data_IF_281033953607
#
_entry.id   IF_281033953607
#
_cell.length_a   1.000
_cell.length_b   1.000
_cell.length_c   1.000
_cell.angle_alpha   90.00
_cell.angle_beta   90.00
_cell.angle_gamma   90.00
#
_symmetry.space_group_name_H-M   'P 1'
#
loop_
_entity.id
_entity.type
_entity.pdbx_description
1 polymer ?
#
# COMPACT_ATOMS: atom_id res chain seq x y z
N UNK A 1 -11.92 15.35 3.89
CA UNK A 1 -11.01 14.91 3.18
C UNK A 1 -9.66 14.36 4.14
N UNK A 2 -9.43 13.90 4.58
CA UNK A 2 -8.01 13.80 5.66
C UNK A 2 -6.59 13.27 4.39
N UNK A 3 -5.51 13.79 4.31
CA UNK A 3 -4.45 13.44 3.61
C UNK A 3 -3.63 13.28 4.60
N UNK A 4 -2.95 11.79 4.73
CA UNK A 4 -1.62 11.78 5.84
C UNK A 4 -0.76 11.21 4.69
N UNK A 5 0.50 11.74 5.40
CA UNK A 5 2.24 10.98 4.39
C UNK A 5 2.46 9.84 5.49
N UNK A 6 3.16 8.83 5.88
CA UNK A 6 3.72 8.05 6.23
C UNK A 6 3.82 8.73 7.66
N UNK A 7 2.33 8.61 8.28
CA UNK A 7 1.79 9.16 9.62
C UNK A 7 2.33 8.68 10.63
N UNK A 8 2.89 7.10 10.72
CA UNK A 8 3.69 6.44 11.68
C UNK A 8 4.77 6.61 11.70
N UNK A 9 6.08 6.63 10.31
CA UNK A 9 7.19 6.05 9.78
C UNK A 9 8.04 6.37 11.32
N UNK A 10 7.88 7.56 11.30
CA UNK A 10 9.09 8.10 12.64
C UNK A 10 8.60 7.31 14.31
N UNK A 11 7.55 7.04 14.47
CA UNK A 11 7.15 6.65 15.58
C UNK A 11 7.44 5.16 16.68
N UNK A 12 8.03 5.03 17.76
CA UNK A 12 8.05 3.76 18.33
C UNK A 12 7.06 2.95 17.85
N UNK A 13 6.85 1.27 17.96
CA UNK A 13 6.14 0.43 17.80
C UNK A 13 5.03 0.71 18.70
N UNK A 14 4.73 1.38 19.93
CA UNK A 14 3.59 1.79 20.77
C UNK A 14 3.02 2.58 20.58
N UNK A 15 3.52 3.98 20.30
CA UNK A 15 2.87 5.19 19.45
C UNK A 15 2.24 4.71 18.73
N UNK A 16 3.16 3.88 17.59
CA UNK A 16 2.12 3.96 16.10
C UNK A 16 1.19 3.04 15.94
N UNK A 17 1.21 2.23 17.21
CA UNK A 17 -0.12 1.49 17.20
C UNK A 17 -1.45 2.05 17.81
N UNK A 18 -1.09 3.20 18.82
CA UNK A 18 -2.28 4.26 19.05
C UNK A 18 -2.28 4.76 18.21
N UNK A 19 -1.25 5.62 17.26
CA UNK A 19 -2.11 6.49 16.65
C UNK A 19 -2.54 5.71 15.38
N UNK A 20 -2.85 4.70 14.82
CA UNK A 20 -3.42 3.82 13.98
C UNK A 20 -4.75 3.47 15.06
N UNK A 21 -5.05 3.21 16.25
CA UNK A 21 -6.51 2.83 17.09
C UNK A 21 -7.11 4.35 16.70
N UNK A 22 -6.33 5.83 17.02
CA UNK A 22 -6.96 6.57 16.77
C UNK A 22 -7.66 6.86 14.81
N UNK A 23 -6.64 6.61 14.09
CA UNK A 23 -7.51 6.68 12.94
C UNK A 23 -8.21 5.92 12.58
N UNK A 24 -8.13 5.06 12.87
CA UNK A 24 -9.36 3.87 13.04
C UNK A 24 -10.58 4.27 13.84
N UNK A 25 -10.79 4.86 14.88
CA UNK A 25 -11.79 5.33 15.24
C UNK A 25 -12.18 6.56 14.91
N UNK A 26 -11.45 7.43 14.26
CA UNK A 26 -11.84 8.87 13.59
C UNK A 26 -12.67 8.65 12.35
N UNK A 27 -12.26 7.64 11.45
CA UNK A 27 -13.06 7.34 10.34
C UNK A 27 -13.75 6.39 10.56
N UNK A 28 -14.47 6.28 11.74
CA UNK A 28 -15.51 5.17 11.97
C UNK A 28 -16.23 6.26 12.42
N UNK A 29 -16.30 7.03 13.47
CA UNK A 29 -17.32 7.81 14.20
C UNK A 29 -17.38 9.13 12.90
N UNK A 30 -17.02 9.20 12.21
CA UNK A 30 -16.80 11.01 11.33
C UNK A 30 -17.18 10.05 9.97
N UNK A 31 -17.04 9.44 9.51
CA UNK A 31 -17.63 8.96 8.35
C UNK A 31 -16.19 9.71 7.06
N UNK A 32 -15.44 10.31 7.84
CA UNK A 32 -14.44 10.75 6.22
C UNK A 32 -13.60 10.07 5.86
N UNK A 33 -13.73 10.75 4.32
CA UNK A 33 -12.07 9.67 3.21
C UNK A 33 -11.00 10.36 3.93
N UNK A 34 -10.26 9.53 3.61
CA UNK A 34 -8.88 9.41 3.99
C UNK A 34 -7.96 9.30 3.64
N UNK A 35 -7.12 9.76 2.83
CA UNK A 35 -6.14 9.49 1.56
C UNK A 35 -4.74 8.98 2.48
N UNK A 36 -4.14 7.87 3.05
CA UNK A 36 -2.59 7.29 3.36
C UNK A 36 -2.02 6.83 2.07
N UNK A 37 -0.35 7.32 2.38
CA UNK A 37 0.09 7.12 1.69
C UNK A 37 1.61 6.46 2.40
N UNK A 38 1.57 4.92 2.25
CA UNK A 38 2.65 4.55 3.16
C UNK A 38 3.78 3.20 2.66
N UNK A 39 4.53 3.06 3.45
CA UNK A 39 5.40 2.12 2.66
C UNK A 39 5.35 0.58 3.53
N UNK A 40 4.55 1.51 4.32
CA UNK A 40 4.11 0.11 5.55
C UNK A 40 3.13 -0.73 5.15
N UNK A 41 3.05 -2.25 4.54
CA UNK A 41 2.23 -2.40 4.39
C UNK A 41 1.23 -3.08 5.22
N UNK A 42 1.42 -3.63 6.57
CA UNK A 42 0.76 -3.75 7.65
C UNK A 42 0.22 -3.10 7.90
N UNK A 43 0.50 -1.52 7.85
CA UNK A 43 -0.31 -0.15 8.30
C UNK A 43 -1.50 0.26 7.26
N UNK A 44 -0.83 -0.12 6.12
CA UNK A 44 -1.97 -0.28 4.83
C UNK A 44 -3.19 -1.36 5.02
N UNK A 45 -2.59 -2.70 5.27
CA UNK A 45 -3.44 -3.75 5.55
C UNK A 45 -4.75 -2.97 6.32
N UNK A 46 -4.11 -2.88 7.54
CA UNK A 46 -4.71 -2.38 8.61
C UNK A 46 -6.30 -1.33 8.15
N UNK A 47 -5.76 -0.05 8.00
CA UNK A 47 -6.47 0.70 8.06
C UNK A 47 -7.24 1.06 6.64
N UNK A 48 -6.32 0.74 5.15
CA UNK A 48 -7.45 1.07 3.92
C UNK A 48 -8.41 0.25 3.44
N UNK A 49 -8.99 0.78 3.02
CA UNK A 49 -10.16 -0.21 2.14
C UNK A 49 -10.09 -0.46 0.87
N UNK A 50 -9.27 0.40 0.29
CA UNK A 50 -8.99 0.18 -1.29
C UNK A 50 -7.32 0.82 -1.05
N UNK A 51 -6.25 -0.07 -1.95
CA UNK A 51 -5.37 0.37 -2.35
C UNK A 51 -5.25 0.49 -3.60
N UNK A 52 -4.05 1.67 -3.93
CA UNK A 52 -3.77 1.87 -5.02
C UNK A 52 -2.03 1.64 -4.96
N UNK A 53 -1.46 0.74 -5.53
CA UNK A 53 -0.36 0.32 -5.20
C UNK A 53 0.35 1.00 -6.52
N UNK A 54 1.45 1.53 -6.37
CA UNK A 54 2.12 2.48 -7.50
C UNK A 54 3.66 2.42 -7.43
N UNK A 55 4.21 1.95 -8.31
CA UNK A 55 5.89 2.04 -8.80
C UNK A 55 6.01 3.34 -9.61
N UNK A 56 7.01 3.74 -9.61
CA UNK A 56 7.86 4.93 -10.64
C UNK A 56 6.74 5.80 -11.00
N UNK A 57 5.50 6.09 -10.64
CA UNK A 57 4.69 7.35 -11.52
C UNK A 57 3.59 5.78 -12.21
N UNK A 58 3.51 5.06 -12.07
CA UNK A 58 2.50 4.42 -12.54
C UNK A 58 1.63 3.32 -11.35
N UNK A 59 0.45 3.50 -11.64
CA UNK A 59 -0.59 2.45 -11.14
C UNK A 59 -0.49 1.13 -11.71
N UNK A 60 0.08 0.20 -10.58
CA UNK A 60 0.66 -1.43 -11.02
C UNK A 60 -0.58 -2.52 -10.35
N UNK A 61 -1.51 -1.79 -9.69
CA UNK A 61 -2.53 -2.84 -8.84
C UNK A 61 -2.79 -1.80 -8.31
N UNK A 62 -4.76 -2.27 -7.70
CA UNK A 62 -5.65 -1.33 -7.55
C UNK A 62 -6.40 -2.37 -6.77
N UNK A 63 -7.13 -2.54 -5.23
CA UNK A 63 -8.01 -3.01 -5.01
C UNK A 63 -8.05 -3.07 -3.70
N UNK A 64 -9.01 -3.45 -2.80
CA UNK A 64 -9.25 -4.30 -1.25
C UNK A 64 -8.35 -4.85 -0.91
N UNK A 65 -7.41 -4.91 0.04
CA UNK A 65 -6.59 -5.68 0.54
C UNK A 65 -6.58 -6.85 0.64
N UNK A 66 -7.81 -7.86 0.80
CA UNK A 66 -7.79 -9.06 0.84
C UNK A 66 -8.33 -9.43 -0.54
N UNK A 67 -8.37 -8.73 -1.29
CA UNK A 67 -8.93 -8.79 -2.82
C UNK A 67 -7.49 -8.85 -3.34
N UNK A 68 -6.28 -8.30 -3.49
CA UNK A 68 -4.91 -8.24 -3.40
C UNK A 68 -4.28 -9.51 -3.01
N UNK A 69 -4.20 -9.90 -1.66
CA UNK A 69 -3.38 -11.09 -1.66
C UNK A 69 -4.21 -12.01 -2.26
N UNK A 70 -5.43 -12.38 -2.61
CA UNK A 70 -6.01 -13.58 -2.93
C UNK A 70 -5.70 -13.73 -4.62
N UNK A 71 -5.84 -12.56 -5.31
CA UNK A 71 -5.48 -12.28 -6.72
C UNK A 71 -4.48 -12.88 -6.81
N UNK A 72 -3.00 -12.44 -5.97
CA UNK A 72 -1.86 -12.97 -5.81
C UNK A 72 -1.06 -13.91 -5.16
N UNK A 73 -2.45 -14.61 -4.61
CA UNK A 73 -1.52 -15.51 -4.22
C UNK A 73 -0.76 -15.55 -2.58
N UNK A 74 -0.89 -14.78 -2.30
CA UNK A 74 0.01 -14.63 -0.92
C UNK A 74 -1.19 -14.50 0.43
N UNK A 75 -0.09 -14.11 1.52
CA UNK A 75 -0.65 -14.23 2.73
C UNK A 75 -0.97 -12.53 3.25
N UNK A 76 0.45 -11.75 2.95
CA UNK A 76 0.00 -10.25 2.88
C UNK A 76 0.02 -9.36 2.01
N UNK A 77 -0.33 -8.14 1.89
CA UNK A 77 -0.28 -6.92 1.11
C UNK A 77 1.80 -6.94 1.19
N UNK A 78 2.44 -7.12 1.80
CA UNK A 78 3.54 -6.97 2.06
C UNK A 78 3.99 -7.75 0.77
N UNK A 79 3.82 -9.02 0.99
CA UNK A 79 4.07 -10.52 -0.14
C UNK A 79 3.58 -9.78 -1.28
N UNK A 80 2.68 -9.49 -1.45
CA UNK A 80 1.94 -8.38 -3.02
C UNK A 80 2.96 -7.67 -3.41
N UNK A 81 3.17 -6.75 -3.09
CA UNK A 81 4.07 -5.66 -2.98
C UNK A 81 5.29 -6.25 -3.10
N UNK A 82 5.86 -6.96 -2.88
CA UNK A 82 7.13 -7.60 -3.31
C UNK A 82 7.26 -8.32 -4.24
N UNK A 83 6.04 -9.03 -4.97
CA UNK A 83 5.97 -9.91 -5.86
C UNK A 83 5.87 -8.76 -7.14
N UNK A 84 4.72 -8.31 -6.95
CA UNK A 84 5.07 -6.96 -8.01
C UNK A 84 6.06 -6.37 -8.34
N UNK A 85 6.82 -6.09 -7.37
CA UNK A 85 7.97 -5.07 -7.25
C UNK A 85 9.24 -6.06 -8.73
N UNK A 86 9.32 -7.02 -8.00
CA UNK A 86 10.68 -7.64 -8.53
C UNK A 86 9.58 -8.55 -9.98
N UNK A 87 8.69 -8.30 -10.40
CA UNK A 87 7.61 -8.85 -11.46
C UNK A 87 7.92 -7.83 -12.36
N UNK A 88 7.93 -6.47 -12.05
CA UNK A 88 8.19 -5.19 -12.87
C UNK A 88 9.67 -5.37 -13.40
N UNK A 89 10.88 -5.47 -11.99
CA UNK A 89 12.22 -5.21 -12.58
C UNK A 89 12.59 -6.42 -13.48
N UNK A 90 11.63 -7.29 -13.01
CA UNK A 90 12.55 -8.42 -14.14
C UNK A 90 12.01 -8.40 -15.56
N UNK A 91 11.00 -7.75 -15.97
CA UNK A 91 10.29 -7.31 -16.89
C UNK A 91 11.41 -6.29 -17.40
N UNK A 92 11.61 -5.09 -17.01
CA UNK A 92 12.30 -4.23 -17.34
C UNK A 92 13.87 -4.82 -17.75
N UNK A 93 14.20 -5.80 -17.00
CA UNK A 93 15.89 -6.35 -17.04
C UNK A 93 15.95 -7.19 -18.70
N UNK A 94 14.62 -8.06 -18.98
CA UNK A 94 14.48 -8.87 -19.75
C UNK A 94 14.11 -7.91 -21.34
N UNK A 95 13.74 -6.96 -20.97
CA UNK A 95 13.49 -6.22 -22.53
C UNK A 95 14.45 -5.82 -22.75
N UNK A 96 15.29 -4.73 -21.57
CA UNK A 96 16.37 -3.86 -21.84
C UNK A 96 15.65 -2.55 -22.83
N UNK A 97 14.26 -2.13 -23.32
CA UNK A 97 13.99 -1.19 -23.49
C UNK A 97 13.20 -0.44 -22.89
N UNK A 98 13.46 0.78 -22.70
CA UNK A 98 12.80 1.57 -21.55
C UNK A 98 11.78 2.01 -22.34
N UNK A 99 11.41 2.08 -23.56
CA UNK A 99 9.86 1.91 -23.57
C UNK A 99 8.59 1.11 -23.39
N UNK A 100 9.69 -0.11 -23.36
CA UNK A 100 8.80 -1.31 -22.70
C UNK A 100 8.81 -1.42 -21.35
N UNK A 101 9.42 -0.83 -20.53
CA UNK A 101 9.66 -1.05 -19.50
C UNK A 101 8.46 -0.72 -18.40
N UNK A 102 7.29 -0.05 -19.24
CA UNK A 102 6.59 0.77 -18.57
C UNK A 102 5.64 -0.39 -17.95
N UNK A 103 5.15 -0.40 -16.78
CA UNK A 103 5.17 -0.97 -15.29
C UNK A 103 4.95 -1.59 -15.25
#
# INVERSE_FOLDING_TARGET
>A
LLLLDEPTASLDPDTADVVRGFLESYRRQTGATVLLASHNMAEVERLCDRVLMMRRGRLIDDGAPLELIRRHGRRTLEEVFLALARASAATAAKTKDPGATAP
#
